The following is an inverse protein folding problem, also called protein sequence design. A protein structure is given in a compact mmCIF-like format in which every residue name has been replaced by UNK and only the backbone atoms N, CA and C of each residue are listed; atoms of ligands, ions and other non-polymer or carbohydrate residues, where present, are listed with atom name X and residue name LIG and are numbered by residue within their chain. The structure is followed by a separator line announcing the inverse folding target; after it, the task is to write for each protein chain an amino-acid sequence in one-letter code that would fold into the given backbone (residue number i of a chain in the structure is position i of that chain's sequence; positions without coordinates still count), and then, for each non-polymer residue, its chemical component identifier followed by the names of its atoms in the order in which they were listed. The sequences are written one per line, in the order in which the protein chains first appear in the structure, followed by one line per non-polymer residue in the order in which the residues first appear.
data_IF_184693661357
#
_entry.id   IF_184693661357
#
_cell.length_a   1.000
_cell.length_b   1.000
_cell.length_c   1.000
_cell.angle_alpha   90.00
_cell.angle_beta   90.00
_cell.angle_gamma   90.00
#
_symmetry.space_group_name_H-M   'P 1'
#
loop_
_entity.id
_entity.type
_entity.pdbx_description
1 polymer ?
#
# COMPACT_ATOMS: atom_id res chain seq x y z
N UNK A 1 -10.77 -12.11 76.84
CA UNK A 1 -12.65 -12.29 77.00
C UNK A 1 -12.97 -12.07 75.43
N UNK A 2 -13.06 -13.09 74.67
CA UNK A 2 -14.25 -13.42 74.63
C UNK A 2 -14.85 -12.75 74.15
N UNK A 3 -15.80 -12.40 72.75
CA UNK A 3 -15.85 -14.07 71.67
C UNK A 3 -16.61 -13.55 70.02
N UNK A 4 -15.48 -13.83 68.68
CA UNK A 4 -16.54 -14.66 67.75
C UNK A 4 -18.04 -14.10 67.57
N UNK A 5 -18.41 -13.90 66.06
CA UNK A 5 -19.34 -14.42 65.40
C UNK A 5 -18.77 -13.77 63.79
N UNK A 6 -18.34 -14.39 63.15
CA UNK A 6 -19.29 -15.49 61.80
C UNK A 6 -20.17 -15.40 61.31
N UNK A 7 -20.13 -14.99 60.07
CA UNK A 7 -21.28 -15.32 58.88
C UNK A 7 -22.03 -14.13 58.44
N UNK A 8 -21.76 -13.75 57.53
CA UNK A 8 -22.93 -13.77 55.98
C UNK A 8 -22.21 -13.61 54.91
N UNK A 9 -22.34 -14.61 54.27
CA UNK A 9 -22.92 -15.15 52.77
C UNK A 9 -23.62 -13.95 52.30
N UNK A 10 -23.32 -13.71 51.05
CA UNK A 10 -23.15 -14.99 49.59
C UNK A 10 -23.45 -13.81 48.35
N UNK A 11 -22.99 -14.07 46.92
CA UNK A 11 -22.80 -13.62 45.88
C UNK A 11 -23.38 -13.08 45.33
N UNK A 12 -22.73 -11.56 44.73
CA UNK A 12 -23.04 -10.96 43.80
C UNK A 12 -23.09 -11.61 42.73
N UNK A 13 -23.99 -11.95 41.34
CA UNK A 13 -24.16 -12.19 40.11
C UNK A 13 -24.34 -11.48 39.56
N UNK A 14 -22.60 -11.68 38.80
CA UNK A 14 -22.21 -11.04 37.95
C UNK A 14 -22.93 -11.91 36.83
N UNK A 15 -23.97 -11.59 35.74
CA UNK A 15 -24.28 -11.62 34.98
C UNK A 15 -23.67 -11.10 33.83
N UNK A 16 -22.30 -12.29 33.37
CA UNK A 16 -21.56 -12.17 32.27
C UNK A 16 -22.39 -12.35 31.26
N UNK A 17 -22.43 -11.06 30.12
CA UNK A 17 -23.21 -11.74 28.56
C UNK A 17 -22.50 -12.06 27.70
N UNK A 18 -22.45 -13.74 27.85
CA UNK A 18 -21.77 -14.81 27.32
C UNK A 18 -22.06 -14.23 25.41
N UNK A 19 -21.81 -13.04 24.90
CA UNK A 19 -21.68 -13.12 23.52
C UNK A 19 -20.95 -14.08 23.11
N UNK A 20 -21.85 -15.15 22.19
CA UNK A 20 -21.35 -16.32 21.55
C UNK A 20 -20.57 -15.75 20.47
N UNK A 21 -19.63 -16.16 20.51
CA UNK A 21 -18.53 -15.40 19.08
C UNK A 21 -18.57 -16.53 18.15
N UNK A 22 -19.69 -16.18 17.04
CA UNK A 22 -19.39 -17.29 16.08
C UNK A 22 -18.07 -17.24 15.61
N UNK A 23 -17.22 -17.79 15.71
CA UNK A 23 -15.91 -18.10 14.96
C UNK A 23 -16.39 -18.96 13.12
N UNK A 24 -16.20 -18.22 12.43
CA UNK A 24 -16.42 -19.01 11.00
C UNK A 24 -15.04 -19.99 10.94
N UNK A 25 -14.82 -21.51 10.76
CA UNK A 25 -13.92 -22.54 10.95
C UNK A 25 -12.91 -21.84 9.65
N UNK A 26 -12.64 -20.80 9.36
CA UNK A 26 -11.30 -20.46 8.67
C UNK A 26 -10.68 -19.60 8.99
N UNK A 27 -10.62 -18.95 10.08
CA UNK A 27 -9.98 -17.92 10.45
C UNK A 27 -8.63 -17.95 10.91
N UNK A 28 -7.46 -17.16 10.11
CA UNK A 28 -6.28 -17.31 10.20
C UNK A 28 -5.80 -16.37 11.57
N UNK A 29 -5.56 -16.53 12.75
CA UNK A 29 -5.14 -15.36 13.39
C UNK A 29 -3.78 -14.68 13.65
N UNK A 30 -3.75 -13.47 13.11
CA UNK A 30 -2.11 -13.14 13.03
C UNK A 30 -1.79 -12.31 13.96
N UNK A 31 -0.52 -13.33 14.45
CA UNK A 31 -0.44 -12.87 15.94
C UNK A 31 0.60 -11.30 15.94
N UNK A 32 0.81 -10.33 14.97
CA UNK A 32 1.31 -9.55 14.93
C UNK A 32 0.27 -8.66 15.31
N UNK A 33 0.24 -8.04 16.24
CA UNK A 33 -0.35 -6.53 16.91
C UNK A 33 0.60 -5.84 16.64
N UNK A 34 0.50 -4.79 15.89
CA UNK A 34 0.85 -3.21 15.59
C UNK A 34 0.61 -2.82 16.95
N UNK A 35 1.56 -2.30 17.57
CA UNK A 35 1.70 -1.43 18.49
C UNK A 35 1.42 0.79 18.36
N UNK A 36 0.17 0.76 17.96
CA UNK A 36 -0.05 2.42 17.23
C UNK A 36 -0.99 3.10 18.04
N UNK A 37 -1.27 2.36 19.13
CA UNK A 37 -1.54 3.46 20.16
C UNK A 37 -0.42 4.60 21.06
N UNK A 38 -0.21 5.91 19.76
CA UNK A 38 0.59 6.95 20.68
C UNK A 38 -0.74 7.77 21.49
N UNK A 39 -0.48 7.76 22.49
CA UNK A 39 -1.29 8.13 23.89
C UNK A 39 -1.23 9.55 23.64
N UNK A 40 -2.15 10.45 23.04
CA UNK A 40 -2.10 12.01 22.97
C UNK A 40 -2.54 12.26 24.86
N UNK A 41 -1.03 13.28 24.66
CA UNK A 41 -1.00 13.35 26.31
C UNK A 41 -1.98 14.85 25.97
N UNK A 42 -3.17 14.89 26.37
CA UNK A 42 -4.03 16.14 26.83
C UNK A 42 -3.25 17.43 27.45
N UNK A 43 -2.30 18.09 27.32
CA UNK A 43 -2.10 19.13 27.48
C UNK A 43 -3.08 20.38 28.05
N UNK A 44 -3.51 20.26 29.48
CA UNK A 44 -4.40 21.43 29.82
C UNK A 44 -2.98 22.93 29.47
N UNK A 45 -3.78 23.97 28.78
CA UNK A 45 -3.84 25.16 29.41
C UNK A 45 -2.96 26.44 29.53
N UNK A 46 -2.57 27.06 28.65
CA UNK A 46 -1.75 28.47 28.52
C UNK A 46 -1.57 29.26 27.40
N UNK A 47 -2.86 30.68 27.76
CA UNK A 47 -2.83 31.53 26.30
C UNK A 47 -1.15 31.80 25.91
N UNK A 48 -0.97 32.28 24.24
CA UNK A 48 -0.43 33.52 24.07
C UNK A 48 0.26 33.49 22.51
N UNK A 49 -0.43 33.89 21.62
CA UNK A 49 0.03 34.87 20.53
C UNK A 49 0.65 33.92 19.37
N UNK A 50 0.19 34.42 18.09
CA UNK A 50 0.24 34.05 16.85
C UNK A 50 1.53 33.62 16.20
N UNK A 51 1.74 32.64 15.39
CA UNK A 51 2.57 32.65 14.11
C UNK A 51 2.27 31.84 12.92
N UNK A 52 2.31 32.26 11.58
CA UNK A 52 1.48 32.28 10.01
C UNK A 52 1.78 30.42 9.58
N UNK A 53 1.04 30.48 8.75
CA UNK A 53 1.20 29.63 7.30
C UNK A 53 -0.25 28.20 7.87
N UNK A 54 -0.85 28.55 7.49
CA UNK A 54 -1.75 26.79 6.84
C UNK A 54 -0.86 26.05 5.45
N UNK A 55 -0.20 25.13 6.15
CA UNK A 55 0.65 24.44 5.75
C UNK A 55 -0.62 23.12 5.65
N UNK A 56 -1.23 23.01 4.69
CA UNK A 56 -2.11 22.04 4.16
C UNK A 56 -1.06 20.56 3.80
N UNK A 57 -0.44 19.96 4.88
CA UNK A 57 -0.38 18.28 5.05
C UNK A 57 -1.34 17.77 4.78
N UNK A 58 -1.15 17.36 3.52
CA UNK A 58 -1.74 15.85 2.45
C UNK A 58 -1.30 15.01 3.48
N UNK A 59 -1.95 14.62 3.97
CA UNK A 59 -1.39 13.23 4.53
C UNK A 59 -0.83 12.21 3.55
N UNK A 60 0.03 12.29 3.15
CA UNK A 60 0.63 11.46 1.72
C UNK A 60 0.58 9.88 3.70
N UNK A 61 -0.26 8.61 2.92
CA UNK A 61 -0.29 6.94 3.51
C UNK A 61 1.47 7.07 3.04
N UNK A 62 2.50 7.53 4.14
CA UNK A 62 4.00 6.88 3.93
C UNK A 62 4.11 5.14 4.18
N UNK A 63 3.92 4.60 3.31
CA UNK A 63 4.11 3.22 3.50
C UNK A 63 5.27 2.98 4.53
N UNK A 64 5.36 2.53 5.72
CA UNK A 64 6.73 2.57 5.98
C UNK A 64 8.13 2.03 4.83
N UNK A 65 9.16 3.25 5.17
CA UNK A 65 9.98 2.61 4.08
C UNK A 65 10.66 1.33 4.37
N UNK A 66 10.91 0.12 3.36
CA UNK A 66 11.60 -1.08 3.76
C UNK A 66 13.11 -0.66 4.46
N UNK A 67 13.85 -1.63 5.81
CA UNK A 67 14.45 -1.54 6.04
C UNK A 67 15.58 -2.53 5.19
N UNK A 68 16.88 -1.46 5.35
CA UNK A 68 18.13 -1.77 4.49
C UNK A 68 17.71 -3.15 4.04
N UNK A 69 16.92 -3.05 2.60
CA UNK A 69 17.02 -4.16 1.69
C UNK A 69 17.59 -3.96 0.56
N UNK A 70 17.11 -4.83 -0.76
CA UNK A 70 17.55 -4.67 -1.79
C UNK A 70 16.09 -3.65 -2.28
N UNK A 71 16.12 -3.16 -3.50
CA UNK A 71 15.09 -2.17 -4.00
C UNK A 71 14.03 -3.12 -4.36
N UNK A 72 12.95 -2.79 -4.10
CA UNK A 72 11.51 -3.78 -4.67
C UNK A 72 11.75 -3.96 -6.32
N UNK A 73 11.92 -4.99 -6.82
CA UNK A 73 11.26 -5.39 -7.99
C UNK A 73 10.04 -5.35 -8.85
N UNK A 74 9.82 -5.10 -10.20
CA UNK A 74 8.51 -5.19 -10.93
C UNK A 74 8.39 -6.46 -11.64
N UNK A 75 7.09 -6.99 -11.37
CA UNK A 75 6.51 -8.04 -12.28
C UNK A 75 5.46 -7.71 -13.29
N UNK A 76 5.38 -7.19 -14.19
CA UNK A 76 4.89 -7.16 -15.59
C UNK A 76 3.52 -8.30 -15.44
N UNK A 77 2.84 -8.55 -16.45
CA UNK A 77 1.52 -9.18 -16.68
C UNK A 77 2.05 -11.07 -16.54
N UNK A 78 2.79 -11.32 -16.55
CA UNK A 78 3.09 -13.15 -16.30
C UNK A 78 4.99 -12.98 -16.23
N UNK A 79 5.74 -12.21 -15.97
CA UNK A 79 7.11 -11.93 -16.09
C UNK A 79 7.76 -12.97 -15.11
N UNK A 80 8.92 -12.60 -14.85
CA UNK A 80 10.22 -13.16 -13.89
C UNK A 80 10.00 -11.34 -13.39
N UNK A 81 10.29 -11.33 -11.88
CA UNK A 81 10.77 -10.02 -11.51
C UNK A 81 11.66 -9.43 -11.87
N UNK A 82 11.81 -8.38 -12.51
CA UNK A 82 12.89 -7.27 -13.07
C UNK A 82 12.81 -5.86 -12.62
N UNK A 83 14.46 -6.03 -11.88
CA UNK A 83 15.23 -3.88 -11.49
C UNK A 83 15.00 -3.71 -12.64
N UNK A 84 14.42 -2.24 -12.90
CA UNK A 84 14.46 -1.03 -13.88
C UNK A 84 14.45 -1.87 -15.60
N UNK A 85 12.95 -2.29 -15.69
CA UNK A 85 12.83 -2.64 -16.86
C UNK A 85 12.45 -1.37 -17.98
N UNK A 86 12.88 -1.91 -19.09
CA UNK A 86 12.84 -0.41 -20.45
C UNK A 86 11.58 -0.76 -21.00
N UNK A 87 10.82 -1.60 -20.69
CA UNK A 87 9.87 -2.54 -21.28
C UNK A 87 8.66 -2.53 -20.21
N UNK A 88 7.69 -2.26 -20.47
CA UNK A 88 6.10 -2.64 -19.73
C UNK A 88 4.83 -2.84 -20.60
N UNK A 89 4.25 -3.77 -20.97
CA UNK A 89 3.13 -4.17 -21.28
C UNK A 89 2.20 -3.85 -20.07
N UNK A 90 1.11 -2.94 -20.65
CA UNK A 90 -0.22 -2.50 -20.01
C UNK A 90 -1.11 -3.28 -20.60
N UNK A 91 -1.49 -3.85 -21.70
CA UNK A 91 -2.49 -4.62 -21.91
C UNK A 91 -1.68 -5.88 -21.84
N UNK A 92 -1.88 -7.07 -21.15
CA UNK A 92 -1.44 -8.27 -20.79
C UNK A 92 -1.87 -9.14 -22.27
N UNK A 93 -2.80 -9.34 -22.24
CA UNK A 93 -3.86 -10.40 -22.95
C UNK A 93 -3.24 -10.16 -24.69
N UNK A 94 -2.83 -8.79 -25.39
CA UNK A 94 -2.91 -8.45 -26.88
C UNK A 94 -1.40 -7.37 -26.69
N UNK A 95 -1.08 -6.93 -25.85
CA UNK A 95 -0.07 -6.11 -25.93
C UNK A 95 0.01 -4.77 -26.61
N UNK A 96 -1.55 -4.77 -26.62
CA UNK A 96 -1.76 -3.30 -27.43
C UNK A 96 -1.89 -1.91 -26.38
N UNK A 97 -1.34 -1.67 -25.57
CA UNK A 97 -0.97 -0.86 -24.80
C UNK A 97 0.31 -1.03 -24.04
N UNK A 98 1.61 -0.42 -24.03
CA UNK A 98 3.03 -0.79 -23.72
C UNK A 98 3.19 0.71 -23.39
N UNK A 99 4.66 0.81 -22.54
CA UNK A 99 5.55 1.12 -22.06
C UNK A 99 7.17 0.98 -22.43
N UNK A 100 7.73 1.64 -23.61
CA UNK A 100 8.85 1.22 -24.23
C UNK A 100 9.54 2.56 -23.92
N UNK A 101 11.45 2.21 -24.36
CA UNK A 101 11.88 2.79 -23.74
C UNK A 101 12.15 3.81 -22.32
N UNK A 102 11.87 2.62 -21.57
CA UNK A 102 11.74 3.60 -20.22
C UNK A 102 13.16 3.81 -19.64
N UNK A 103 13.31 4.98 -18.68
CA UNK A 103 14.61 5.76 -18.36
C UNK A 103 14.07 6.17 -16.81
N UNK A 104 15.05 5.21 -15.73
CA UNK A 104 14.26 5.62 -15.15
C UNK A 104 15.39 6.53 -14.37
N UNK A 105 14.78 7.67 -13.22
CA UNK A 105 15.54 8.79 -12.36
C UNK A 105 15.88 8.35 -11.30
N UNK A 106 14.66 7.22 -10.66
CA UNK A 106 14.77 6.90 -9.35
C UNK A 106 14.48 5.09 -9.01
N UNK A 107 15.42 4.28 -8.55
CA UNK A 107 14.62 3.03 -7.91
C UNK A 107 14.88 2.91 -6.74
N UNK A 108 14.42 3.02 -5.84
CA UNK A 108 14.67 2.72 -4.71
C UNK A 108 13.60 1.79 -3.41
N UNK A 109 13.78 1.69 -2.01
CA UNK A 109 12.91 0.79 -1.39
C UNK A 109 11.39 1.34 -1.44
N UNK A 110 10.89 2.25 -1.58
CA UNK A 110 9.92 2.78 -1.74
C UNK A 110 9.07 3.16 -2.95
N UNK A 111 10.03 3.92 -4.17
CA UNK A 111 8.95 3.67 -5.18
C UNK A 111 10.41 4.08 -6.05
N UNK A 112 9.73 3.61 -7.67
CA UNK A 112 10.54 3.98 -8.43
C UNK A 112 10.11 4.64 -9.11
N UNK A 113 10.64 5.80 -10.30
CA UNK A 113 10.24 7.11 -10.70
C UNK A 113 11.36 7.13 -12.38
N UNK A 114 10.38 7.40 -13.16
CA UNK A 114 11.22 7.13 -14.75
C UNK A 114 9.94 7.71 -15.74
N UNK A 115 10.51 7.87 -16.71
CA UNK A 115 9.68 8.57 -17.98
C UNK A 115 9.92 7.55 -19.29
N UNK A 116 9.13 7.33 -20.03
CA UNK A 116 8.82 6.55 -21.27
C UNK A 116 7.93 7.26 -22.65
N UNK A 117 7.93 6.53 -23.54
CA UNK A 117 7.30 6.79 -24.51
C UNK A 117 6.24 5.39 -24.56
N UNK A 118 4.59 5.88 -24.71
CA UNK A 118 3.73 4.88 -24.35
C UNK A 118 3.45 4.75 -25.68
N UNK A 119 3.33 3.55 -26.21
CA UNK A 119 2.64 3.33 -27.44
C UNK A 119 1.01 2.02 -27.51
N UNK A 120 0.34 2.92 -27.95
CA UNK A 120 -1.20 2.54 -28.29
C UNK A 120 -1.58 1.90 -29.43
N UNK A 121 -1.54 0.47 -29.89
CA UNK A 121 -2.16 0.79 -30.89
C UNK A 121 -3.87 0.53 -31.13
N UNK A 122 -4.13 1.77 -32.16
CA UNK A 122 -5.63 1.98 -32.24
C UNK A 122 -6.37 0.74 -32.84
N UNK A 123 -6.15 -0.32 -33.10
CA UNK A 123 -6.85 -1.25 -33.70
C UNK A 123 -7.53 -1.31 -34.34
N UNK A 124 -8.07 -0.59 -35.72
CA UNK A 124 -9.05 -0.12 -36.34
C UNK A 124 -8.69 -0.74 -37.90
N UNK A 125 -9.08 -1.15 -38.42
CA UNK A 125 -10.55 -2.07 -38.00
C UNK A 125 -10.39 -3.41 -37.42
N UNK A 126 -8.90 -3.61 -37.26
CA UNK A 126 -9.01 -4.98 -36.53
C UNK A 126 -7.09 -4.60 -35.87
N UNK A 127 -6.97 -5.01 -35.00
CA UNK A 127 -5.59 -5.05 -34.24
C UNK A 127 -4.34 -5.42 -34.74
N UNK A 128 -4.55 -6.03 -36.48
CA UNK A 128 -3.37 -6.18 -37.32
C UNK A 128 -3.15 -5.45 -37.98
N UNK A 129 -4.27 -5.05 -38.26
CA UNK A 129 -3.62 -3.76 -39.67
C UNK A 129 -4.15 -2.47 -39.08
N UNK A 130 -4.21 -2.41 -37.56
CA UNK A 130 -4.06 -1.08 -36.75
C UNK A 130 -2.62 -0.21 -37.04
N UNK A 131 -2.69 0.98 -36.24
CA UNK A 131 -1.71 2.11 -36.26
C UNK A 131 -1.49 2.31 -35.07
N UNK A 132 0.25 2.64 -34.88
CA UNK A 132 0.50 2.90 -33.21
C UNK A 132 1.00 3.95 -33.11
N UNK A 133 -0.10 4.65 -31.80
CA UNK A 133 0.14 5.93 -31.43
C UNK A 133 1.11 6.13 -30.70
N UNK A 134 2.02 6.78 -30.32
CA UNK A 134 3.02 7.33 -29.48
C UNK A 134 2.70 8.76 -28.46
N UNK A 135 2.90 8.38 -27.24
CA UNK A 135 3.19 9.29 -26.43
C UNK A 135 4.79 9.65 -25.48
N UNK A 136 5.26 10.97 -25.98
CA UNK A 136 6.33 10.69 -25.26
C UNK A 136 6.60 11.31 -24.11
N UNK A 137 7.73 11.33 -23.36
CA UNK A 137 7.79 11.64 -21.98
C UNK A 137 6.42 11.45 -20.69
N UNK A 138 5.92 10.52 -21.26
CA UNK A 138 4.69 10.06 -20.02
C UNK A 138 5.51 9.71 -18.88
N UNK A 139 5.21 10.00 -17.48
CA UNK A 139 5.63 9.90 -16.54
C UNK A 139 5.46 8.38 -15.96
N UNK A 140 6.24 7.45 -15.47
CA UNK A 140 5.87 6.38 -14.87
C UNK A 140 6.53 6.19 -13.27
N UNK A 141 5.32 5.69 -12.66
CA UNK A 141 5.91 5.55 -10.98
C UNK A 141 5.29 4.17 -10.87
N UNK A 142 5.92 3.68 -10.23
CA UNK A 142 6.03 2.45 -9.00
C UNK A 142 6.09 2.86 -7.50
N UNK A 143 5.22 2.03 -6.98
CA UNK A 143 4.73 2.05 -5.71
C UNK A 143 4.02 0.98 -5.17
N UNK A 144 3.76 1.18 -3.91
CA UNK A 144 3.22 0.17 -2.88
C UNK A 144 4.05 -1.22 -2.80
N UNK A 145 5.38 -0.95 -1.93
CA UNK A 145 6.40 -2.20 -2.07
C UNK A 145 5.88 -3.01 -1.17
N UNK A 146 5.50 -4.27 -1.68
CA UNK A 146 4.80 -5.58 -1.43
C UNK A 146 6.13 -7.04 -0.93
N UNK A 147 5.74 -7.48 0.13
CA UNK A 147 6.49 -8.36 0.22
C UNK A 147 5.80 -9.84 -0.43
N UNK A 148 6.29 -10.89 -1.30
CA UNK A 148 6.06 -11.55 -2.46
C UNK A 148 6.73 -12.74 -2.25
N UNK A 149 6.15 -14.26 -2.62
CA UNK A 149 7.05 -15.55 -2.45
C UNK A 149 8.66 -15.33 -3.69
N UNK A 150 8.50 -13.74 -4.35
CA UNK A 150 9.59 -13.61 -5.39
C UNK A 150 10.76 -12.22 -4.28
N UNK A 151 10.26 -12.40 -3.33
CA UNK A 151 10.72 -11.07 -2.53
C UNK A 151 9.56 -9.75 -2.92
N UNK A 152 10.64 -8.33 -2.13
CA UNK A 152 9.41 -7.51 -2.23
C UNK A 152 9.39 -7.07 -3.77
N UNK A 153 8.22 -6.54 -4.45
CA UNK A 153 7.79 -6.42 -5.49
C UNK A 153 6.91 -5.09 -5.52
N UNK A 154 6.96 -3.98 -6.16
CA UNK A 154 6.09 -2.81 -6.40
C UNK A 154 4.66 -3.67 -7.26
N UNK A 155 3.80 -3.14 -6.50
CA UNK A 155 2.46 -3.47 -7.30
C UNK A 155 1.51 -2.92 -7.62
N UNK A 156 2.12 -1.46 -7.39
CA UNK A 156 0.96 -0.37 -8.10
C UNK A 156 1.96 0.40 -9.50
N UNK A 157 1.83 0.16 -10.18
CA UNK A 157 2.19 1.16 -11.48
C UNK A 157 1.14 2.51 -11.78
N UNK A 158 1.52 3.42 -11.94
CA UNK A 158 0.83 4.68 -12.48
C UNK A 158 1.35 4.80 -13.43
N UNK A 159 0.96 5.71 -14.40
CA UNK A 159 1.43 6.69 -15.89
C UNK A 159 0.64 7.99 -15.91
N UNK A 160 1.17 9.16 -15.51
CA UNK A 160 0.65 10.45 -15.64
C UNK A 160 0.03 10.55 -14.37
N UNK A 161 -0.02 10.37 -13.32
CA UNK A 161 -0.60 9.96 -11.88
C UNK A 161 -1.93 8.99 -12.13
N UNK A 162 -1.82 8.50 -13.32
CA UNK A 162 -3.07 7.30 -13.19
C UNK A 162 -3.30 6.27 -13.34
N UNK A 163 -3.54 5.45 -12.04
CA UNK A 163 -3.21 3.85 -11.66
C UNK A 163 -3.75 3.25 -12.42
N UNK A 164 -2.53 2.17 -12.81
CA UNK A 164 -2.76 1.51 -14.43
C UNK A 164 -3.10 0.24 -13.70
N UNK A 165 -2.34 -0.07 -12.63
CA UNK A 165 -1.85 -1.53 -11.77
C UNK A 165 -1.77 -0.99 -10.31
N UNK A 166 -2.61 -2.39 -9.62
CA UNK A 166 -2.14 -2.13 -8.06
C UNK A 166 -2.68 -3.57 -7.42
#
# INVERSE_FOLDING_TARGET
MKRSSLYTAIVSAVIGLTLASCSPPHQVDSHKRVDTATSVTAGQGGASRAVSAASTNKTSNAHPAPATGSAPTYIDCTGAPVTQPNYIALACGDNNDRLVNITWSRWDATEAVGTATRETNTCLPNCADGHIESANNVEVKMGVPTETDQGMTFTQLTVNNEVIAQ
#
